data_IF_012468999740
#
_entry.id   IF_012468999740
#
_cell.length_a   1.000
_cell.length_b   1.000
_cell.length_c   1.000
_cell.angle_alpha   90.00
_cell.angle_beta   90.00
_cell.angle_gamma   90.00
#
_symmetry.space_group_name_H-M   'P 1'
#
loop_
_entity.id
_entity.type
_entity.pdbx_description
1 polymer ?
#
# COMPACT_ATOMS: atom_id res chain seq x y z
N UNK A 1 1.93 11.29 -12.82
CA UNK A 1 3.02 10.69 -12.28
C UNK A 1 2.13 9.53 -11.58
N UNK A 2 2.48 8.23 -11.12
CA UNK A 2 1.82 7.07 -10.51
C UNK A 2 2.71 6.78 -9.29
N UNK A 3 1.71 6.13 -8.35
CA UNK A 3 2.72 5.17 -7.49
C UNK A 3 1.98 4.29 -7.46
N UNK A 4 3.16 3.02 -7.49
CA UNK A 4 2.53 1.58 -7.32
C UNK A 4 3.24 0.96 -6.21
N UNK A 5 2.03 0.45 -5.01
CA UNK A 5 2.36 -0.45 -3.53
C UNK A 5 2.89 -1.82 -3.76
N UNK A 6 3.30 -2.17 -3.59
CA UNK A 6 2.90 -3.68 -3.04
C UNK A 6 4.00 -3.78 -1.73
N UNK A 7 3.70 -4.95 -0.97
CA UNK A 7 4.09 -5.56 0.15
C UNK A 7 5.47 -6.39 -0.06
N UNK A 8 5.50 -7.14 -1.29
CA UNK A 8 6.36 -8.12 -1.94
C UNK A 8 7.74 -7.12 -2.54
N UNK A 9 8.73 -6.79 -2.52
CA UNK A 9 10.05 -6.82 -3.27
C UNK A 9 10.28 -7.14 -4.86
N UNK A 10 9.94 -8.66 -4.11
CA UNK A 10 9.99 -9.35 -5.95
C UNK A 10 9.01 -9.08 -6.80
N UNK A 11 8.20 -9.01 -6.40
CA UNK A 11 6.88 -8.39 -7.30
C UNK A 11 7.31 -7.06 -7.56
N UNK A 12 7.52 -6.29 -6.88
CA UNK A 12 8.69 -5.07 -7.24
C UNK A 12 9.26 -5.42 -8.57
N UNK A 13 9.97 -6.10 -8.26
CA UNK A 13 11.24 -6.40 -9.01
C UNK A 13 10.32 -7.07 -10.70
N UNK A 14 9.72 -7.83 -10.61
CA UNK A 14 9.00 -8.28 -12.02
C UNK A 14 8.20 -7.33 -12.28
N UNK A 15 7.35 -6.29 -11.59
CA UNK A 15 6.80 -4.95 -12.34
C UNK A 15 7.44 -4.24 -13.18
N UNK A 16 9.02 -3.89 -12.08
CA UNK A 16 10.16 -3.48 -13.06
C UNK A 16 10.28 -4.28 -13.97
N UNK A 17 10.73 -4.95 -14.40
CA UNK A 17 11.28 -5.50 -14.98
C UNK A 17 10.11 -5.09 -16.30
N UNK A 18 8.85 -5.81 -16.44
CA UNK A 18 7.61 -5.37 -17.38
C UNK A 18 7.47 -4.38 -17.67
N UNK A 19 7.62 -3.33 -16.91
CA UNK A 19 7.60 -1.76 -17.42
C UNK A 19 8.45 -0.87 -18.35
N UNK A 20 10.07 -1.52 -17.83
CA UNK A 20 10.93 -1.32 -18.83
C UNK A 20 11.06 -1.89 -19.97
N UNK A 21 11.09 -3.14 -20.49
CA UNK A 21 10.50 -4.15 -21.18
C UNK A 21 9.37 -3.15 -22.44
N UNK A 22 8.06 -2.50 -21.92
CA UNK A 22 7.15 -2.52 -22.29
C UNK A 22 7.02 -1.09 -22.55
N UNK A 23 7.63 -0.24 -21.63
CA UNK A 23 7.61 1.32 -21.37
C UNK A 23 8.79 1.75 -21.49
N UNK A 24 9.53 1.44 -22.40
CA UNK A 24 11.47 2.04 -22.42
C UNK A 24 11.59 3.50 -21.94
N UNK A 25 10.38 4.34 -22.72
CA UNK A 25 10.67 5.88 -22.13
C UNK A 25 10.69 6.26 -20.94
N UNK A 26 9.78 5.48 -20.09
CA UNK A 26 9.27 5.69 -19.13
C UNK A 26 10.33 5.69 -17.64
N UNK A 27 10.94 6.86 -17.23
CA UNK A 27 11.64 6.91 -16.27
C UNK A 27 11.13 6.11 -14.66
N UNK A 28 11.58 5.18 -14.51
CA UNK A 28 11.10 4.61 -12.90
C UNK A 28 11.84 5.32 -11.90
N UNK A 29 11.23 4.78 -10.42
CA UNK A 29 11.83 5.26 -9.05
C UNK A 29 11.68 4.16 -8.38
N UNK A 30 12.28 3.88 -7.32
CA UNK A 30 12.46 3.11 -6.36
C UNK A 30 12.45 3.42 -4.79
N UNK A 31 11.47 3.43 -4.02
CA UNK A 31 11.81 3.14 -2.88
C UNK A 31 11.21 2.06 -2.09
N UNK A 32 12.56 1.30 -1.38
CA UNK A 32 12.75 0.09 -0.23
C UNK A 32 13.06 0.30 0.57
N UNK A 33 12.62 -0.86 2.00
CA UNK A 33 13.14 -0.25 3.25
C UNK A 33 14.60 -0.68 3.54
N UNK A 34 15.71 -1.25 2.18
CA UNK A 34 16.80 -1.53 2.05
C UNK A 34 17.60 -0.33 1.59
N UNK A 35 17.06 0.74 1.17
CA UNK A 35 17.90 2.09 0.90
C UNK A 35 18.17 2.96 1.76
N UNK A 36 19.31 3.15 1.47
CA UNK A 36 20.38 3.83 2.87
C UNK A 36 19.29 5.49 3.08
N UNK A 37 19.38 6.45 3.81
CA UNK A 37 18.72 7.50 4.20
C UNK A 37 19.24 8.73 2.74
N UNK A 38 20.36 8.68 2.20
CA UNK A 38 20.50 9.40 1.54
C UNK A 38 19.74 8.84 -0.26
N UNK A 39 19.47 7.67 -0.30
CA UNK A 39 18.97 7.07 -1.70
C UNK A 39 17.37 7.10 -1.35
N UNK A 40 16.94 7.67 -0.03
CA UNK A 40 15.75 7.50 -0.02
C UNK A 40 15.17 9.25 -0.22
N UNK A 41 16.01 10.27 0.54
CA UNK A 41 15.94 11.44 0.01
C UNK A 41 15.90 11.96 -1.48
N UNK A 42 16.99 11.63 -2.17
CA UNK A 42 17.01 11.68 -3.93
C UNK A 42 16.03 10.78 -4.41
N UNK A 43 15.52 10.06 -3.87
CA UNK A 43 14.38 9.18 -4.56
C UNK A 43 13.14 9.85 -4.60
N UNK A 44 13.04 10.60 -3.02
CA UNK A 44 11.62 11.40 -3.07
C UNK A 44 11.75 13.09 -3.88
N UNK A 45 13.02 12.97 -3.67
CA UNK A 45 13.14 14.83 -4.22
C UNK A 45 12.94 14.34 -5.57
N UNK A 46 13.63 13.64 -6.47
CA UNK A 46 13.48 13.71 -7.74
C UNK A 46 11.57 13.39 -8.23
N UNK A 47 11.49 12.49 -7.46
CA UNK A 47 10.13 11.93 -7.60
C UNK A 47 8.98 13.73 -7.31
N UNK A 48 9.63 14.77 -6.65
CA UNK A 48 8.62 15.86 -6.61
C UNK A 48 8.68 16.84 -7.61
N UNK A 49 9.59 16.74 -8.75
CA UNK A 49 10.16 17.72 -9.66
C UNK A 49 8.96 17.25 -10.66
N UNK A 50 8.56 18.24 -11.59
CA UNK A 50 7.12 17.85 -11.78
C UNK A 50 8.02 17.30 -13.79
N UNK A 51 8.58 17.41 -14.45
CA UNK A 51 9.44 16.74 -15.55
C UNK A 51 10.34 15.52 -15.02
N UNK A 52 10.42 14.85 -13.57
CA UNK A 52 11.03 14.13 -12.69
C UNK A 52 9.99 13.03 -13.10
N UNK A 53 10.59 11.40 -12.86
CA UNK A 53 10.19 9.95 -13.16
C UNK A 53 8.56 9.90 -13.30
N UNK A 54 8.29 9.14 -13.90
CA UNK A 54 6.62 9.08 -14.10
C UNK A 54 6.04 7.98 -13.03
N UNK A 55 6.79 6.77 -12.71
CA UNK A 55 6.00 6.08 -12.24
C UNK A 55 7.20 5.87 -10.67
N UNK A 56 6.47 5.62 -9.49
CA UNK A 56 7.34 5.23 -8.08
C UNK A 56 7.26 4.21 -7.32
N UNK A 57 7.55 3.18 -7.76
CA UNK A 57 7.53 2.01 -6.99
C UNK A 57 8.14 1.91 -6.00
N UNK A 58 6.73 1.60 -4.40
CA UNK A 58 7.17 1.82 -3.32
C UNK A 58 6.85 0.15 -2.66
N UNK A 59 7.71 0.17 -1.94
CA UNK A 59 7.40 -1.32 -0.76
C UNK A 59 6.24 -0.25 0.17
N UNK A 60 5.46 -1.29 0.45
CA UNK A 60 4.54 -1.01 2.02
C UNK A 60 5.33 -1.10 3.01
N UNK A 61 6.25 -1.93 3.40
CA UNK A 61 7.29 -1.94 4.38
C UNK A 61 8.25 -0.82 4.52
N UNK A 62 8.59 -0.01 3.18
CA UNK A 62 8.88 1.25 3.39
C UNK A 62 8.62 2.31 3.54
N UNK A 63 6.94 2.79 3.74
CA UNK A 63 5.86 3.44 3.82
C UNK A 63 5.78 3.56 5.06
N UNK A 64 6.63 2.68 6.42
CA UNK A 64 6.17 3.22 7.56
C UNK A 64 7.24 4.60 8.03
N UNK A 65 7.63 5.22 7.22
CA UNK A 65 8.45 6.45 7.36
C UNK A 65 7.55 7.50 6.57
N UNK A 66 7.09 8.77 7.15
CA UNK A 66 6.94 9.93 7.06
C UNK A 66 6.91 10.20 5.82
N UNK A 67 6.44 9.63 4.73
CA UNK A 67 6.52 10.03 3.48
C UNK A 67 5.81 11.08 2.98
N UNK A 68 6.07 11.64 1.91
CA UNK A 68 5.23 12.89 1.29
C UNK A 68 5.24 12.52 -0.54
N UNK A 69 3.68 12.38 -1.17
CA UNK A 69 3.56 11.30 -2.46
C UNK A 69 3.18 12.06 -2.91
N UNK A 70 2.19 13.95 -2.41
CA UNK A 70 1.42 14.09 -3.10
C UNK A 70 1.70 14.74 -4.79
N UNK A 71 3.25 14.79 -5.12
CA UNK A 71 3.43 14.92 -6.68
C UNK A 71 2.50 13.81 -7.46
N UNK A 72 2.11 12.66 -7.12
CA UNK A 72 0.95 11.83 -7.45
C UNK A 72 -0.30 12.09 -7.34
N UNK A 73 -1.67 11.83 -8.26
CA UNK A 73 -2.73 11.64 -8.17
C UNK A 73 -3.41 10.21 -8.75
N UNK A 74 -3.09 9.49 -8.74
CA UNK A 74 -2.86 7.83 -8.94
C UNK A 74 -2.19 7.10 -8.17
N UNK A 75 -3.14 6.04 -7.63
CA UNK A 75 -2.22 5.08 -7.09
C UNK A 75 -2.55 3.82 -7.60
N UNK A 76 -1.98 2.58 -8.06
CA UNK A 76 -2.09 1.36 -7.97
C UNK A 76 -1.65 0.47 -6.52
N UNK A 77 -2.77 -0.51 -6.06
CA UNK A 77 -1.93 -1.54 -5.19
C UNK A 77 -1.99 -2.66 -5.21
N UNK A 78 -1.38 -3.20 -6.09
CA UNK A 78 -0.68 -4.42 -6.30
C UNK A 78 -1.41 -5.99 -5.57
N UNK A 79 -0.82 -5.24 -4.26
CA UNK A 79 -1.10 -6.64 -3.38
C UNK A 79 -1.84 -6.37 -2.04
N UNK A 80 -2.95 -7.24 -1.10
CA UNK A 80 -3.75 -6.57 -0.20
C UNK A 80 -2.80 -6.88 1.55
N UNK A 81 -2.83 -5.78 2.09
CA UNK A 81 -2.32 -6.14 3.32
C UNK A 81 -3.19 -6.31 4.43
N UNK A 82 -3.24 -7.13 5.14
CA UNK A 82 -3.88 -7.99 6.34
C UNK A 82 -4.53 -6.96 6.98
N UNK A 83 -3.70 -6.07 7.78
CA UNK A 83 -4.45 -4.79 8.35
C UNK A 83 -4.78 -3.69 7.57
N UNK A 84 -5.63 -2.99 7.74
CA UNK A 84 -6.64 -2.18 6.81
C UNK A 84 -5.70 -0.73 7.06
N UNK A 85 -5.34 -0.29 7.80
CA UNK A 85 -4.78 0.64 8.75
C UNK A 85 -3.32 1.15 7.99
N UNK A 86 -2.47 -0.08 7.48
CA UNK A 86 -1.12 0.23 7.51
C UNK A 86 -1.82 0.70 5.60
N UNK A 87 -2.52 0.42 4.59
CA UNK A 87 -3.34 0.38 3.18
C UNK A 87 -3.38 1.67 3.71
N UNK A 88 -4.56 2.70 4.40
CA UNK A 88 -5.12 3.76 4.71
C UNK A 88 -4.01 4.55 5.00
N UNK A 89 -3.43 4.67 5.74
CA UNK A 89 -1.90 4.97 6.06
C UNK A 89 -1.06 5.45 4.66
N UNK A 90 -1.09 4.13 3.58
CA UNK A 90 -0.07 4.33 2.40
C UNK A 90 -1.10 5.14 1.71
N UNK A 91 -2.07 5.16 1.25
CA UNK A 91 -2.85 5.86 0.90
C UNK A 91 -3.34 7.91 1.30
N UNK A 92 -3.20 7.54 2.80
CA UNK A 92 -3.12 8.99 2.66
C UNK A 92 -1.40 9.89 2.18
N UNK A 93 -0.94 8.87 1.96
CA UNK A 93 0.35 9.68 1.62
C UNK A 93 0.03 10.53 0.32
N UNK A 94 -0.52 9.81 -0.49
CA UNK A 94 -1.06 10.44 -2.04
C UNK A 94 -1.68 11.42 -1.46
N UNK A 95 -3.18 10.87 -0.82
CA UNK A 95 -4.43 11.63 -0.28
C UNK A 95 -4.25 12.90 0.80
N UNK A 96 -2.72 13.32 0.93
CA UNK A 96 -2.91 13.94 1.97
C UNK A 96 -3.01 16.30 1.88
N UNK A 97 -3.21 15.84 2.94
CA UNK A 97 -4.41 17.58 3.34
C UNK A 97 -3.03 18.87 2.64
N UNK A 98 -3.81 19.12 1.30
CA UNK A 98 -2.75 20.26 0.58
C UNK A 98 -3.05 19.71 -0.98
N UNK A 99 -3.11 19.09 -1.24
CA UNK A 99 -3.12 18.41 -2.71
C UNK A 99 -4.59 19.07 -3.35
N UNK A 100 -4.33 19.41 -4.35
CA UNK A 100 -5.70 20.20 -5.46
C UNK A 100 -6.74 19.02 -6.57
N UNK A 101 -5.88 18.08 -6.62
CA UNK A 101 -6.12 17.28 -7.75
C UNK A 101 -6.87 15.99 -7.05
N UNK A 102 -7.97 16.03 -8.00
CA UNK A 102 -8.77 14.04 -7.26
C UNK A 102 -7.54 13.04 -7.09
N UNK A 103 -7.48 12.69 -6.05
CA UNK A 103 -6.59 10.88 -6.35
C UNK A 103 -7.62 10.24 -6.65
N UNK A 104 -7.12 9.45 -7.17
CA UNK A 104 -7.85 7.72 -7.85
C UNK A 104 -7.18 6.83 -7.12
N UNK A 105 -7.36 5.95 -6.44
CA UNK A 105 -6.58 4.30 -5.95
C UNK A 105 -7.14 3.42 -6.36
N UNK A 106 -6.55 2.46 -7.20
CA UNK A 106 -6.96 1.23 -7.71
C UNK A 106 -6.30 0.33 -6.99
N UNK A 107 -7.22 -0.66 -6.14
CA UNK A 107 -6.40 -1.99 -5.64
C UNK A 107 -6.86 -2.92 -6.77
N UNK A 108 -5.59 -3.82 -6.34
CA UNK A 108 -5.97 -5.22 -7.25
C UNK A 108 -5.74 -6.37 -6.26
N UNK A 109 -6.98 -6.86 -6.46
CA UNK A 109 -7.12 -8.67 -6.04
C UNK A 109 -7.76 -9.61 -7.23
N UNK A 110 -7.32 -10.96 -6.05
CA UNK A 110 -7.88 -12.08 -6.99
C UNK A 110 -8.49 -12.34 -6.51
N UNK A 111 -9.77 -12.55 -7.06
CA UNK A 111 -11.23 -13.59 -6.99
C UNK A 111 -10.92 -15.06 -6.35
N UNK A 112 -11.88 -15.33 -5.60
CA UNK A 112 -11.94 -16.29 -5.15
C UNK A 112 -10.80 -17.05 -4.50
N UNK A 113 -10.01 -15.97 -4.20
CA UNK A 113 -8.60 -16.27 -3.22
C UNK A 113 -8.44 -16.18 -2.34
N UNK A 114 -7.34 -15.93 -1.49
CA UNK A 114 -6.84 -15.75 -0.15
C UNK A 114 -7.25 -14.10 0.14
N UNK A 115 -6.83 -13.33 -1.18
CA UNK A 115 -6.95 -11.57 -1.25
C UNK A 115 -8.23 -11.66 -0.78
N UNK A 116 -9.13 -12.37 -0.88
CA UNK A 116 -10.53 -12.14 -0.95
C UNK A 116 -11.19 -12.17 0.67
N UNK A 117 -10.56 -13.46 0.77
CA UNK A 117 -10.89 -13.56 2.99
C UNK A 117 -10.06 -11.97 3.06
N UNK A 118 -9.01 -11.63 2.89
CA UNK A 118 -8.39 -10.56 3.51
C UNK A 118 -9.23 -9.26 3.54
N UNK A 119 -10.07 -8.92 2.17
CA UNK A 119 -10.45 -8.20 2.15
C UNK A 119 -11.81 -8.19 3.07
N UNK A 120 -12.37 -9.31 3.22
CA UNK A 120 -13.93 -9.72 4.36
C UNK A 120 -12.93 -9.27 5.46
N UNK A 121 -11.60 -9.61 5.84
CA UNK A 121 -11.40 -9.51 7.40
C UNK A 121 -11.01 -8.36 7.43
N UNK A 122 -10.69 -7.06 6.37
CA UNK A 122 -10.26 -5.88 6.56
C UNK A 122 -12.01 -5.19 6.78
N UNK A 123 -13.29 -5.58 6.77
CA UNK A 123 -14.18 -4.81 6.44
C UNK A 123 -14.84 -5.61 7.81
N UNK A 124 -14.47 -6.50 8.53
CA UNK A 124 -14.93 -6.60 9.83
C UNK A 124 -14.02 -5.95 10.54
N UNK A 125 -12.99 -5.98 10.41
CA UNK A 125 -11.72 -5.37 11.58
C UNK A 125 -12.21 -3.88 11.18
N UNK A 126 -13.16 -3.14 10.32
CA UNK A 126 -13.46 -1.63 10.41
C UNK A 126 -14.37 -1.42 11.15
N UNK A 127 -15.34 -2.35 10.81
CA UNK A 127 -16.61 -2.39 11.66
C UNK A 127 -16.30 -2.20 13.02
N UNK A 128 -15.45 -3.36 13.55
CA UNK A 128 -15.09 -3.25 14.95
C UNK A 128 -14.94 -1.73 15.41
N UNK A 129 -13.73 -1.56 14.72
CA UNK A 129 -13.15 -0.40 15.39
C UNK A 129 -14.07 0.96 15.46
N UNK A 130 -15.32 0.97 14.36
CA UNK A 130 -16.13 1.85 14.75
C UNK A 130 -16.85 1.49 16.19
N UNK A 131 -17.34 0.24 15.76
CA UNK A 131 -17.69 0.03 17.16
C UNK A 131 -17.49 -0.12 18.62
N UNK A 132 -15.93 -0.27 18.13
CA UNK A 132 -15.14 -0.27 19.89
C UNK A 132 -14.78 1.21 20.42
N UNK A 133 -15.52 2.19 19.97
CA UNK A 133 -15.59 3.67 21.16
C UNK A 133 -16.36 3.24 22.47
N UNK A 134 -16.82 1.81 22.35
CA UNK A 134 -17.31 0.92 23.97
C UNK A 134 -16.41 0.52 24.49
N UNK A 135 -16.16 0.51 25.44
CA UNK A 135 -15.06 -0.42 26.23
C UNK A 135 -14.91 -1.94 25.58
N UNK A 136 -14.43 -2.17 25.02
CA UNK A 136 -14.55 -3.98 24.41
C UNK A 136 -13.35 -4.54 25.17
N UNK A 137 -14.14 -5.57 25.80
CA UNK A 137 -13.04 -6.72 26.66
C UNK A 137 -11.78 -7.27 25.85
N UNK A 138 -10.56 -6.98 26.61
CA UNK A 138 -9.45 -7.97 26.08
C UNK A 138 -9.29 -9.17 25.72
N UNK A 139 -10.06 -9.88 25.64
CA UNK A 139 -10.32 -11.58 25.81
C UNK A 139 -11.28 -11.83 24.40
N UNK A 140 -12.53 -10.98 24.25
CA UNK A 140 -13.21 -10.83 23.35
C UNK A 140 -12.38 -10.55 21.96
N UNK A 141 -11.44 -8.92 22.14
CA UNK A 141 -10.33 -8.78 21.17
C UNK A 141 -9.31 -10.32 20.65
N UNK A 142 -8.97 -10.61 21.57
CA UNK A 142 -8.10 -11.89 21.61
C UNK A 142 -8.96 -13.15 20.61
N UNK A 143 -9.96 -13.44 20.82
CA UNK A 143 -10.88 -14.06 20.27
C UNK A 143 -11.29 -13.50 18.57
N UNK A 144 -11.23 -12.61 18.35
CA UNK A 144 -11.44 -11.82 17.19
C UNK A 144 -10.18 -12.29 16.38
N UNK A 145 -8.82 -11.98 16.94
CA UNK A 145 -7.59 -11.86 16.29
C UNK A 145 -7.59 -13.50 16.14
N UNK A 146 -8.22 -14.17 16.94
CA UNK A 146 -7.45 -16.09 16.53
C UNK A 146 -8.47 -16.97 15.71
N UNK A 147 -9.87 -15.90 15.47
CA UNK A 147 -10.75 -15.91 14.45
C UNK A 147 -10.67 -15.31 12.81
N UNK A 148 -10.25 -14.83 13.05
CA UNK A 148 -9.55 -14.14 11.83
C UNK A 148 -8.03 -14.69 11.30
N UNK A 149 -7.25 -15.29 12.06
CA UNK A 149 -5.90 -15.95 11.44
C UNK A 149 -6.74 -17.55 10.72
N UNK A 150 -8.03 -18.56 11.92
CA UNK A 150 -8.19 -19.16 11.51
C UNK A 150 -9.01 -19.17 10.24
N UNK A 151 -9.82 -17.85 9.82
CA UNK A 151 -10.64 -17.93 8.38
C UNK A 151 -9.35 -17.87 7.56
N UNK A 152 -8.27 -17.05 7.96
CA UNK A 152 -7.57 -17.16 6.75
C UNK A 152 -6.16 -18.05 6.10
N UNK A 153 -6.42 -19.16 7.00
CA UNK A 153 -5.28 -20.18 6.86
C UNK A 153 -6.54 -21.26 7.17
N UNK A 154 -7.54 -21.21 6.78
CA UNK A 154 -8.85 -22.64 6.84
C UNK A 154 -8.35 -23.30 5.19
N UNK A 155 -7.44 -24.01 4.69
CA UNK A 155 -7.57 -25.03 3.21
C UNK A 155 -8.33 -25.77 3.70
N UNK A 156 -9.04 -25.15 2.37
CA UNK A 156 -10.22 -26.22 2.18
C UNK A 156 -9.68 -27.24 0.40
#
# INVERSE_FOLDING_TARGET
KFVVFSQFTSYIDIVKEVLEEELPEVTLLELRGSMSSKQRRYALNTFKEERGPMVFLVSLRAGGVGINLTSSCKAFMLDLWWNPAVEEQAMDRVHRIGQKRAVNIVRYYVANSVEERILKLQADKKLFSKGAMQKVDPEEVRKVRLGILTELFKLH
#
